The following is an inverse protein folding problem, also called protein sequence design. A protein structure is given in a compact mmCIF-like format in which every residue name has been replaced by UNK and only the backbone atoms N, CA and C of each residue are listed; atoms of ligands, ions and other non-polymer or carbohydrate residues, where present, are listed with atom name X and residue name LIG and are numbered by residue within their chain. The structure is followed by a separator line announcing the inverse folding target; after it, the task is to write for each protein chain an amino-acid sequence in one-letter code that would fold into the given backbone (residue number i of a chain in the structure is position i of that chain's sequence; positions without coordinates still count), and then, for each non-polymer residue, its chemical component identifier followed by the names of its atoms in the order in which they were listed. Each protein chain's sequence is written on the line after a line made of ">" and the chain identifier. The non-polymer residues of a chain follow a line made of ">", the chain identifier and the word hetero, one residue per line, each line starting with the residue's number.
data_IF_076248495440
#
_entry.id   IF_076248495440
#
_cell.length_a   1.000
_cell.length_b   1.000
_cell.length_c   1.000
_cell.angle_alpha   90.00
_cell.angle_beta   90.00
_cell.angle_gamma   90.00
#
_symmetry.space_group_name_H-M   'P 1'
#
loop_
_entity.id
_entity.type
_entity.pdbx_description
1 polymer ?
#
# COMPACT_ATOMS: atom_id res chain seq x y z
N UNK A 1 -64.85 -9.72 -1.22
CA UNK A 1 -64.65 -8.84 -2.31
C UNK A 1 -63.19 -9.21 -2.78
N UNK A 2 -63.88 -9.79 -4.07
CA UNK A 2 -62.83 -10.73 -4.52
C UNK A 2 -61.71 -10.14 -5.51
N UNK A 3 -60.62 -10.45 -5.57
CA UNK A 3 -59.59 -9.85 -6.88
C UNK A 3 -58.46 -11.19 -6.86
N UNK A 4 -58.45 -11.43 -8.24
CA UNK A 4 -57.68 -12.29 -8.81
C UNK A 4 -56.28 -11.90 -9.95
N UNK A 5 -55.73 -12.69 -9.80
CA UNK A 5 -54.62 -12.30 -11.11
C UNK A 5 -53.16 -13.38 -10.93
N UNK A 6 -53.50 -14.17 -11.70
CA UNK A 6 -52.66 -14.86 -12.98
C UNK A 6 -51.56 -15.41 -13.14
N UNK A 7 -50.97 -16.18 -13.40
CA UNK A 7 -49.90 -16.92 -13.54
C UNK A 7 -49.22 -16.64 -15.16
N UNK A 8 -48.01 -16.88 -15.15
CA UNK A 8 -47.12 -16.76 -16.80
C UNK A 8 -45.86 -16.78 -16.44
N UNK A 9 -45.24 -18.02 -17.19
CA UNK A 9 -44.08 -18.44 -17.30
C UNK A 9 -43.85 -18.55 -18.54
N UNK A 10 -42.45 -18.82 -19.14
CA UNK A 10 -41.91 -18.89 -20.25
C UNK A 10 -40.13 -18.80 -19.97
N UNK A 11 -38.98 -19.87 -20.22
CA UNK A 11 -37.87 -19.43 -20.31
C UNK A 11 -37.18 -18.80 -21.96
N UNK A 12 -36.16 -18.71 -21.60
CA UNK A 12 -34.93 -18.59 -22.88
C UNK A 12 -33.38 -18.81 -22.31
N UNK A 13 -33.26 -19.99 -22.71
CA UNK A 13 -31.68 -20.55 -22.67
C UNK A 13 -31.19 -19.75 -23.88
N UNK A 14 -30.28 -18.98 -23.99
CA UNK A 14 -28.85 -19.43 -24.80
C UNK A 14 -27.79 -18.92 -24.21
N UNK A 15 -26.60 -20.27 -24.99
CA UNK A 15 -25.44 -20.34 -24.80
C UNK A 15 -24.69 -20.18 -25.81
N UNK A 16 -23.36 -19.00 -25.68
CA UNK A 16 -22.80 -18.81 -27.03
C UNK A 16 -21.06 -19.58 -26.79
N UNK A 17 -20.88 -20.01 -27.88
CA UNK A 17 -19.43 -20.61 -27.80
C UNK A 17 -18.25 -19.46 -27.95
N UNK A 18 -17.16 -19.27 -27.29
CA UNK A 18 -16.07 -18.64 -27.87
C UNK A 18 -14.98 -19.52 -28.45
N UNK A 19 -14.74 -19.50 -30.07
CA UNK A 19 -13.74 -20.01 -30.59
C UNK A 19 -12.82 -19.16 -30.89
N UNK A 20 -11.85 -19.29 -30.13
CA UNK A 20 -10.13 -18.67 -30.33
C UNK A 20 -9.53 -19.13 -31.49
N UNK A 21 -9.28 -18.75 -32.76
CA UNK A 21 -9.05 -19.01 -33.77
C UNK A 21 -7.42 -18.31 -34.04
N UNK A 22 -6.21 -19.04 -34.68
CA UNK A 22 -4.85 -19.00 -34.85
C UNK A 22 -4.67 -17.79 -35.31
N UNK A 23 -3.32 -16.69 -34.76
CA UNK A 23 -2.70 -15.51 -35.48
C UNK A 23 -2.43 -16.00 -36.48
N UNK A 24 -2.84 -15.59 -37.78
CA UNK A 24 -2.39 -15.65 -38.97
C UNK A 24 -1.38 -13.93 -39.30
N UNK A 25 -0.18 -14.08 -39.39
CA UNK A 25 0.17 -12.82 -39.80
C UNK A 25 0.06 -12.57 -41.23
N UNK A 26 -0.26 -11.10 -41.66
CA UNK A 26 -0.59 -10.64 -42.64
C UNK A 26 -0.38 -9.15 -42.99
N UNK A 27 0.52 -8.58 -43.12
CA UNK A 27 1.04 -7.03 -43.79
C UNK A 27 -0.46 -6.38 -44.30
N UNK A 28 -0.65 -5.26 -44.36
CA UNK A 28 -1.77 -4.52 -45.28
C UNK A 28 -2.28 -3.23 -44.44
N UNK A 29 -1.16 -2.16 -45.01
CA UNK A 29 -1.05 -0.82 -44.56
C UNK A 29 -2.86 -0.41 -44.18
N UNK A 30 -2.43 0.45 -42.69
CA UNK A 30 -3.70 1.41 -42.28
C UNK A 30 -3.15 2.10 -41.80
N UNK A 31 -2.68 3.30 -41.84
CA UNK A 31 -1.93 4.17 -40.54
C UNK A 31 -2.06 4.24 -39.16
N UNK A 32 -1.01 4.57 -38.49
CA UNK A 32 -1.31 5.02 -36.84
C UNK A 32 -1.41 6.09 -36.18
N UNK A 33 -2.56 6.44 -36.80
CA UNK A 33 -2.65 8.23 -35.91
C UNK A 33 -3.40 8.58 -35.45
N UNK A 34 -4.23 7.25 -34.44
CA UNK A 34 -5.19 6.97 -33.68
C UNK A 34 -5.16 6.14 -32.36
N UNK A 35 -3.59 5.22 -32.49
CA UNK A 35 -3.44 4.22 -31.60
C UNK A 35 -2.55 4.58 -29.96
N UNK A 36 -2.14 6.18 -30.26
CA UNK A 36 -2.06 6.44 -29.25
C UNK A 36 -2.51 6.94 -27.62
N UNK A 37 -3.97 7.18 -27.69
CA UNK A 37 -5.01 7.64 -27.11
C UNK A 37 -5.37 6.71 -26.03
N UNK A 38 -5.27 5.34 -26.83
CA UNK A 38 -5.61 3.88 -25.90
C UNK A 38 -4.78 3.35 -24.98
N UNK A 39 -3.72 3.44 -24.96
CA UNK A 39 -2.41 3.17 -24.25
C UNK A 39 -2.52 4.01 -22.75
N UNK A 40 -2.96 5.21 -22.84
CA UNK A 40 -2.74 6.31 -21.51
C UNK A 40 -3.81 5.46 -20.37
N UNK A 41 -5.05 5.10 -20.95
CA UNK A 41 -6.27 4.46 -20.17
C UNK A 41 -5.84 3.17 -19.40
N UNK A 42 -4.99 2.56 -19.75
CA UNK A 42 -4.77 1.19 -19.50
C UNK A 42 -3.80 1.39 -18.40
N UNK A 43 -2.65 2.33 -18.53
CA UNK A 43 -1.59 2.93 -17.57
C UNK A 43 -2.63 3.65 -16.32
N UNK A 44 -2.91 3.67 -16.55
CA UNK A 44 -4.04 4.33 -15.51
C UNK A 44 -4.90 3.70 -14.42
N UNK A 45 -5.46 2.62 -15.20
CA UNK A 45 -6.75 1.30 -14.31
C UNK A 45 -5.05 0.07 -13.61
N UNK A 46 -4.19 0.06 -13.83
CA UNK A 46 -3.11 -0.54 -13.20
C UNK A 46 -2.27 0.07 -11.97
N UNK A 47 -2.51 1.90 -11.88
CA UNK A 47 -2.08 2.10 -10.86
C UNK A 47 -3.25 2.17 -9.66
N UNK A 48 -4.62 2.45 -10.30
CA UNK A 48 -5.49 2.47 -9.35
C UNK A 48 -5.28 0.76 -8.54
N UNK A 49 -5.04 -0.45 -9.18
CA UNK A 49 -5.27 -1.60 -8.32
C UNK A 49 -4.01 -1.34 -7.51
N UNK A 50 -3.03 -0.81 -7.84
CA UNK A 50 -1.66 -0.63 -6.82
C UNK A 50 -2.31 0.31 -5.64
N UNK A 51 -3.29 0.96 -6.06
CA UNK A 51 -3.30 2.00 -4.58
C UNK A 51 -4.13 1.57 -4.09
N UNK A 52 -5.46 0.67 -4.42
CA UNK A 52 -6.30 0.14 -3.31
C UNK A 52 -5.22 -0.68 -2.42
N UNK A 53 -4.55 -1.27 -3.00
CA UNK A 53 -4.05 -2.33 -1.68
C UNK A 53 -2.46 -1.69 -1.01
N UNK A 54 -2.26 -0.50 -1.02
CA UNK A 54 -1.74 0.58 -0.17
C UNK A 54 -2.88 1.59 0.44
N UNK A 55 -3.53 1.87 0.20
CA UNK A 55 -3.76 2.25 0.97
C UNK A 55 -5.06 1.40 2.20
N UNK A 56 -5.46 0.40 1.53
CA UNK A 56 -5.97 -0.56 2.91
C UNK A 56 -4.65 -1.29 3.78
N UNK A 57 -3.23 -1.08 3.28
CA UNK A 57 -2.03 -1.21 4.36
C UNK A 57 -2.21 0.20 5.25
N UNK A 58 -2.17 1.05 4.57
CA UNK A 58 -1.99 2.01 5.34
C UNK A 58 -3.21 2.39 6.48
N UNK A 59 -4.45 2.19 5.74
CA UNK A 59 -5.73 1.94 6.51
C UNK A 59 -5.07 1.13 7.70
N UNK A 60 -4.80 -0.55 7.68
CA UNK A 60 -3.87 -1.17 8.58
C UNK A 60 -3.36 -0.61 9.57
N UNK A 61 -2.53 0.08 9.49
CA UNK A 61 -1.57 0.29 9.45
C UNK A 61 -2.15 1.65 10.99
N UNK A 62 -3.21 2.75 10.19
CA UNK A 62 -3.56 3.62 10.62
C UNK A 62 -4.66 2.75 12.30
N UNK A 63 -4.98 2.03 11.97
CA UNK A 63 -6.04 1.38 12.83
C UNK A 63 -5.11 0.64 14.29
N UNK A 64 -4.05 -0.07 14.00
CA UNK A 64 -3.17 -0.15 14.45
C UNK A 64 -2.72 0.84 15.32
N UNK A 65 -2.40 1.96 15.40
CA UNK A 65 -1.77 2.94 15.98
C UNK A 65 -2.97 3.43 16.80
N UNK A 66 -4.04 3.53 16.13
CA UNK A 66 -5.72 4.19 16.56
C UNK A 66 -5.85 3.41 17.93
N UNK A 67 -5.78 2.05 17.78
CA UNK A 67 -5.70 0.93 19.07
C UNK A 67 -4.79 1.80 19.97
N UNK A 68 -3.78 1.93 20.26
CA UNK A 68 -2.96 3.08 21.00
C UNK A 68 -3.96 4.24 21.72
N UNK A 69 -4.61 3.90 22.81
CA UNK A 69 -5.03 4.84 23.87
C UNK A 69 -4.21 5.77 24.30
N UNK A 70 -4.81 7.50 24.30
CA UNK A 70 -3.80 7.89 25.15
C UNK A 70 -2.15 8.43 24.19
N UNK A 71 -2.14 7.66 23.06
CA UNK A 71 -0.72 8.11 22.21
C UNK A 71 -0.66 9.69 22.52
N UNK A 72 0.72 10.06 22.31
CA UNK A 72 1.18 11.46 21.78
C UNK A 72 1.59 11.02 20.59
N UNK A 73 1.78 12.28 20.04
CA UNK A 73 2.14 12.49 18.62
C UNK A 73 3.99 12.42 18.75
N UNK A 74 4.86 11.67 18.29
CA UNK A 74 6.13 11.82 18.68
C UNK A 74 6.92 11.49 17.24
N UNK A 75 6.43 11.78 16.35
CA UNK A 75 7.05 12.20 14.90
C UNK A 75 8.18 12.98 14.80
N UNK A 76 8.44 13.61 15.94
CA UNK A 76 9.45 14.39 16.21
C UNK A 76 10.96 13.59 16.83
N UNK A 77 10.40 13.04 17.53
CA UNK A 77 11.49 11.80 18.42
C UNK A 77 12.22 10.69 17.66
N UNK A 78 11.60 10.50 16.12
CA UNK A 78 11.80 9.38 15.40
C UNK A 78 13.06 9.62 14.54
N UNK A 79 13.79 9.24 14.27
CA UNK A 79 15.20 9.31 12.91
C UNK A 79 14.84 8.03 12.59
N UNK A 80 14.97 8.11 11.10
CA UNK A 80 15.49 6.99 9.92
C UNK A 80 16.48 7.37 9.41
N UNK A 81 17.28 6.26 9.43
CA UNK A 81 18.54 5.59 8.67
C UNK A 81 18.61 5.63 7.52
N UNK A 82 19.76 4.95 6.44
CA UNK A 82 19.70 4.56 5.21
C UNK A 82 18.62 3.61 5.00
N UNK A 83 18.14 3.34 3.79
CA UNK A 83 17.41 2.28 3.14
C UNK A 83 18.60 1.20 2.68
N UNK A 84 18.85 0.29 3.15
CA UNK A 84 19.53 -0.96 3.07
C UNK A 84 18.88 -2.19 2.48
N UNK A 85 20.03 -3.18 1.87
CA UNK A 85 19.08 -4.22 1.21
C UNK A 85 19.14 -5.30 2.46
N UNK A 86 18.42 -6.17 3.03
CA UNK A 86 18.79 -7.50 3.44
C UNK A 86 17.78 -8.42 2.50
N UNK A 87 18.51 -9.20 2.09
CA UNK A 87 18.12 -10.21 0.75
C UNK A 87 16.91 -9.75 0.13
N UNK A 88 15.85 -10.54 0.08
CA UNK A 88 14.47 -10.02 -0.98
C UNK A 88 14.35 -8.78 -0.10
N UNK A 89 14.55 -8.20 1.11
CA UNK A 89 13.73 -7.19 1.52
C UNK A 89 14.75 -6.12 2.05
N UNK A 90 14.12 -4.94 1.98
CA UNK A 90 14.62 -3.60 2.14
C UNK A 90 14.40 -3.40 3.73
N UNK A 91 15.09 -2.61 4.39
CA UNK A 91 15.55 -2.19 5.85
C UNK A 91 15.47 -1.11 5.83
N UNK A 92 15.24 -0.54 6.93
CA UNK A 92 15.70 0.94 7.69
C UNK A 92 15.82 0.91 8.73
N UNK A 93 16.98 1.24 9.51
CA UNK A 93 16.68 1.47 10.98
C UNK A 93 16.12 2.58 11.54
N UNK A 94 15.42 2.55 12.63
CA UNK A 94 14.24 3.31 13.18
C UNK A 94 15.52 3.78 14.52
N UNK A 95 15.28 5.16 14.97
CA UNK A 95 16.24 5.27 16.11
C UNK A 95 14.50 6.08 16.75
N UNK A 96 14.18 5.95 17.57
CA UNK A 96 13.59 6.84 18.72
C UNK A 96 14.03 7.58 19.77
N UNK A 97 13.70 8.90 19.95
CA UNK A 97 14.16 8.88 21.10
C UNK A 97 13.37 9.68 22.36
N UNK A 98 13.54 9.19 23.40
CA UNK A 98 12.61 9.56 24.70
C UNK A 98 12.95 11.06 25.19
N UNK A 99 12.33 11.94 24.86
CA UNK A 99 12.30 13.36 25.37
C UNK A 99 11.24 13.44 26.80
N UNK A 100 10.69 12.45 27.09
CA UNK A 100 9.73 12.88 28.30
C UNK A 100 10.43 12.33 29.79
N UNK A 101 9.38 12.82 30.90
CA UNK A 101 9.60 12.47 31.81
C UNK A 101 10.16 10.80 32.52
N UNK A 102 9.91 10.07 31.83
CA UNK A 102 9.85 8.57 31.94
C UNK A 102 9.91 7.61 31.25
N UNK A 103 10.32 6.46 31.39
CA UNK A 103 10.26 5.52 30.41
C UNK A 103 8.91 5.21 29.27
N UNK A 104 8.96 5.47 28.18
CA UNK A 104 7.93 4.99 26.56
C UNK A 104 8.24 4.31 25.80
N UNK A 105 7.43 3.57 25.24
CA UNK A 105 7.36 3.33 24.03
C UNK A 105 6.71 3.62 22.71
N UNK A 106 7.53 3.36 21.63
CA UNK A 106 6.88 4.22 20.25
C UNK A 106 6.24 3.07 19.43
N UNK A 107 5.35 3.44 18.93
CA UNK A 107 4.92 2.74 17.42
C UNK A 107 5.32 3.72 16.70
N UNK A 108 6.24 3.11 15.12
CA UNK A 108 6.61 4.13 14.19
C UNK A 108 5.80 3.26 12.97
N UNK A 109 5.04 4.12 12.28
CA UNK A 109 4.69 3.85 10.89
C UNK A 109 5.72 4.55 9.75
N UNK A 110 6.61 3.52 9.48
CA UNK A 110 7.11 3.99 7.66
C UNK A 110 6.81 3.51 6.69
N UNK A 111 6.79 4.37 5.67
CA UNK A 111 6.45 4.16 4.59
C UNK A 111 7.30 4.09 3.59
N UNK A 112 7.77 3.14 3.14
CA UNK A 112 8.47 3.07 1.70
C UNK A 112 7.67 3.73 0.40
N UNK A 113 8.58 4.32 -0.44
CA UNK A 113 8.19 5.27 -1.66
C UNK A 113 9.46 5.06 -2.38
N UNK A 114 9.01 4.94 -3.89
CA UNK A 114 9.35 5.09 -5.26
C UNK A 114 9.79 6.50 -5.47
N UNK A 115 10.73 6.26 -6.00
CA UNK A 115 11.45 8.51 -6.38
C UNK A 115 10.33 9.09 -6.77
N UNK A 116 9.68 8.93 -7.57
CA UNK A 116 8.12 9.55 -7.84
C UNK A 116 7.27 10.15 -6.46
N UNK A 117 7.76 8.91 -5.51
CA UNK A 117 6.83 9.46 -4.12
C UNK A 117 5.47 8.45 -4.17
N UNK A 118 5.45 7.40 -5.07
CA UNK A 118 4.11 6.58 -5.05
C UNK A 118 4.74 5.98 -3.75
N UNK A 119 3.63 5.38 -3.01
CA UNK A 119 3.07 4.37 -1.56
C UNK A 119 3.65 3.13 -2.16
N UNK A 120 4.88 2.43 -1.95
CA UNK A 120 5.14 1.18 -2.65
C UNK A 120 4.76 -0.15 -1.36
N UNK A 121 4.95 0.71 -0.03
CA UNK A 121 4.60 -0.43 1.37
C UNK A 121 4.25 0.05 2.19
N UNK A 122 4.15 0.05 3.76
CA UNK A 122 4.01 0.36 4.72
C UNK A 122 4.07 -0.57 5.80
N UNK A 123 4.82 -0.12 6.68
CA UNK A 123 5.41 -1.00 7.98
C UNK A 123 5.45 -0.29 8.80
N UNK A 124 4.73 -0.83 10.78
CA UNK A 124 4.61 -0.46 11.64
C UNK A 124 5.88 -1.35 12.79
N UNK A 125 6.55 -0.48 13.26
CA UNK A 125 7.76 -0.99 13.70
C UNK A 125 7.07 -0.46 15.50
N UNK A 126 7.28 -1.45 16.32
CA UNK A 126 7.55 -0.93 18.03
C UNK A 126 9.43 -0.78 18.03
N UNK A 127 9.18 0.24 19.24
CA UNK A 127 10.59 0.83 19.86
C UNK A 127 10.47 0.42 21.29
N UNK A 128 10.57 -0.44 21.96
CA UNK A 128 10.16 -0.89 23.37
C UNK A 128 10.82 -0.26 23.86
N UNK A 129 10.45 0.45 25.66
CA UNK A 129 11.53 0.20 26.64
C UNK A 129 12.08 1.45 26.76
N UNK A 130 12.07 2.53 25.86
CA UNK A 130 13.47 3.38 25.67
C UNK A 130 12.98 4.65 26.98
N UNK A 131 13.96 3.81 27.82
CA UNK A 131 14.35 4.80 28.68
C UNK A 131 14.77 6.46 29.14
N UNK A 132 14.15 7.60 30.15
CA UNK A 132 14.10 8.60 30.10
C UNK A 132 15.20 9.36 29.08
N UNK A 133 15.26 10.03 28.19
CA UNK A 133 16.47 10.81 27.72
C UNK A 133 17.28 10.21 26.94
N UNK A 134 16.93 8.49 27.07
CA UNK A 134 17.50 7.76 25.78
C UNK A 134 17.27 7.40 24.49
N UNK A 135 18.05 6.97 24.00
CA UNK A 135 17.27 6.48 22.34
C UNK A 135 17.98 5.07 22.20
N UNK A 136 16.47 4.45 21.71
CA UNK A 136 16.83 3.13 20.99
C UNK A 136 16.50 2.88 20.18
N UNK A 137 16.34 1.55 19.18
CA UNK A 137 16.58 1.22 18.11
C UNK A 137 15.58 -0.12 17.76
N UNK A 138 15.09 0.35 16.56
CA UNK A 138 14.46 -0.90 16.02
C UNK A 138 14.85 -0.84 14.42
N UNK A 139 14.37 -2.03 13.80
CA UNK A 139 14.31 -2.24 11.88
C UNK A 139 13.36 -2.03 11.41
N UNK A 140 12.95 -1.23 10.32
CA UNK A 140 11.22 -1.29 9.87
C UNK A 140 11.77 -2.40 8.56
N UNK A 141 11.28 -3.53 8.56
CA UNK A 141 11.57 -4.48 7.64
C UNK A 141 10.20 -4.56 6.53
N UNK A 142 10.42 -4.16 4.84
CA UNK A 142 9.53 -4.12 4.05
C UNK A 142 8.98 -5.22 3.86
N UNK A 143 7.55 -5.43 4.09
CA UNK A 143 6.89 -6.36 3.71
C UNK A 143 6.62 -7.27 2.33
N UNK A 144 7.38 -7.13 1.80
CA UNK A 144 7.57 -7.50 -0.16
C UNK A 144 8.76 -6.96 -0.44
N UNK A 145 9.44 -7.76 -1.62
CA UNK A 145 10.40 -7.59 -2.56
C UNK A 145 10.34 -5.67 -3.05
N UNK A 146 11.05 -4.98 -2.53
CA UNK A 146 10.78 -3.54 -3.61
C UNK A 146 12.68 -3.59 -4.36
N UNK A 147 11.96 -2.83 -5.41
CA UNK A 147 12.48 -2.95 -7.10
C UNK A 147 13.03 -1.45 -6.90
N UNK A 148 14.31 -0.87 -7.42
CA UNK A 148 14.38 0.59 -8.21
C UNK A 148 15.18 1.26 -6.82
N UNK A 149 14.69 2.48 -7.32
CA UNK A 149 15.41 3.53 -5.84
C UNK A 149 14.25 4.03 -4.81
N UNK A 150 14.19 3.21 -4.04
CA UNK A 150 13.15 3.49 -2.62
C UNK A 150 13.74 4.25 -1.62
N UNK A 151 12.71 5.41 -1.46
CA UNK A 151 13.03 6.45 0.00
C UNK A 151 11.91 5.53 1.08
N UNK A 152 12.65 5.72 2.36
CA UNK A 152 11.75 5.54 3.46
C UNK A 152 11.42 6.97 4.25
N UNK A 153 10.26 7.10 4.72
CA UNK A 153 9.25 8.18 5.19
C UNK A 153 8.66 8.14 6.74
N UNK A 154 8.67 8.61 7.79
CA UNK A 154 7.85 8.40 9.54
C UNK A 154 6.37 9.01 8.44
N UNK A 155 5.34 7.68 8.50
CA UNK A 155 4.17 8.39 8.38
C UNK A 155 3.71 9.12 9.45
N UNK A 156 3.62 8.27 10.60
CA UNK A 156 3.04 8.61 11.71
C UNK A 156 3.77 8.18 12.88
N UNK A 157 3.93 8.57 13.78
CA UNK A 157 4.80 7.94 15.28
C UNK A 157 3.94 8.43 16.43
N UNK A 158 3.56 7.19 17.32
CA UNK A 158 3.04 7.60 18.97
C UNK A 158 4.09 7.30 19.87
N UNK A 159 4.16 7.50 20.65
CA UNK A 159 4.77 7.35 22.17
C UNK A 159 3.26 7.13 22.92
N UNK A 160 3.74 5.87 23.66
CA UNK A 160 2.71 5.47 24.63
C UNK A 160 3.34 4.83 25.71
#
# INVERSE_FOLDING_TARGET
>A
MSGRGIRGAAAALLVAPVLLVAAGCSDNDTSPSGAVSKAASAASSAASRGGDVVASATAKAKEELDRIKGGVNAKGDIALGDVTKDGDRLTVPVTATNSSGSQASYAVQVNFRDSSGNLLDTVVVTVDDVDKGKSEKATARSNRNLTGDVRADVGRALRH
#
